data_IF_154167896720
#
_entry.id   IF_154167896720
#
_cell.length_a   1.000
_cell.length_b   1.000
_cell.length_c   1.000
_cell.angle_alpha   90.00
_cell.angle_beta   90.00
_cell.angle_gamma   90.00
#
_symmetry.space_group_name_H-M   'P 1'
#
loop_
_entity.id
_entity.type
_entity.pdbx_description
1 polymer ?
#
# COMPACT_ATOMS: atom_id res chain seq x y z
N UNK A 1 -22.43 16.84 1.39
CA UNK A 1 -21.90 15.85 -0.07
C UNK A 1 -20.18 16.12 0.68
N UNK A 2 -19.60 14.60 0.89
CA UNK A 2 -18.00 14.42 0.79
C UNK A 2 -17.33 15.18 -0.73
N UNK A 3 -15.73 15.47 -0.39
CA UNK A 3 -14.78 15.76 -1.61
C UNK A 3 -15.19 14.51 -2.74
N UNK A 4 -15.36 15.46 -3.84
CA UNK A 4 -14.87 14.46 -5.30
C UNK A 4 -13.58 13.58 -4.75
N UNK A 5 -13.86 11.96 -5.53
CA UNK A 5 -12.63 11.24 -5.61
C UNK A 5 -11.37 11.89 -6.61
N UNK A 6 -10.07 11.95 -6.14
CA UNK A 6 -8.91 12.30 -6.90
C UNK A 6 -9.32 11.65 -8.52
N UNK A 7 -8.90 11.95 -9.63
CA UNK A 7 -8.93 11.26 -10.40
C UNK A 7 -7.71 9.83 -10.55
N UNK A 8 -6.59 9.96 -10.22
CA UNK A 8 -5.70 9.20 -9.88
C UNK A 8 -5.40 9.21 -8.08
N UNK A 9 -4.73 8.10 -8.47
CA UNK A 9 -3.88 8.11 -6.66
C UNK A 9 -2.75 8.98 -6.47
N UNK A 10 -2.54 9.03 -5.17
CA UNK A 10 -1.71 10.26 -4.97
C UNK A 10 -0.03 9.40 -5.16
N UNK A 11 0.52 10.20 -5.59
CA UNK A 11 2.08 9.72 -5.21
C UNK A 11 2.97 9.70 -3.98
N UNK A 12 3.44 8.69 -3.66
CA UNK A 12 4.03 8.41 -2.64
C UNK A 12 5.47 9.85 -2.79
N UNK A 13 5.87 9.67 -1.49
CA UNK A 13 6.99 11.08 -0.84
C UNK A 13 8.29 10.09 -1.82
N UNK A 14 8.97 11.33 -2.31
CA UNK A 14 10.46 10.63 -2.47
C UNK A 14 11.24 10.38 -1.25
N UNK A 15 12.13 8.92 -1.70
CA UNK A 15 12.89 9.17 0.04
C UNK A 15 14.51 9.10 -0.50
N UNK A 16 14.80 9.68 -1.60
CA UNK A 16 16.15 10.42 -2.09
C UNK A 16 16.22 11.63 -1.48
N UNK A 17 16.74 11.14 -0.19
CA UNK A 17 17.70 12.44 0.54
C UNK A 17 18.97 12.23 0.73
N UNK A 18 19.55 13.32 1.06
CA UNK A 18 20.94 13.24 1.17
C UNK A 18 21.44 12.38 2.74
N UNK A 19 20.65 11.79 3.35
CA UNK A 19 20.47 11.34 4.68
C UNK A 19 20.46 9.59 3.97
N UNK A 20 21.67 8.78 4.81
CA UNK A 20 21.66 7.82 4.43
C UNK A 20 20.61 6.75 5.23
N UNK A 21 20.10 6.11 4.36
CA UNK A 21 19.12 5.22 5.52
C UNK A 21 19.67 4.39 6.27
N UNK A 22 19.15 4.23 7.17
CA UNK A 22 19.59 2.78 8.23
C UNK A 22 19.84 1.76 7.89
N UNK A 23 20.42 1.11 8.62
CA UNK A 23 20.42 -0.64 8.32
C UNK A 23 19.61 -1.15 8.46
N UNK A 24 19.42 -1.85 7.23
CA UNK A 24 18.09 -2.75 6.88
C UNK A 24 16.80 -2.28 6.41
N UNK A 25 17.16 -1.20 6.57
CA UNK A 25 16.22 -0.01 5.62
C UNK A 25 16.31 -0.15 3.57
N UNK A 26 15.62 -0.09 2.80
CA UNK A 26 15.59 -0.14 1.40
C UNK A 26 14.35 0.85 1.26
N UNK A 27 15.34 2.14 0.98
CA UNK A 27 13.96 3.41 0.38
C UNK A 27 13.19 2.78 -1.33
N UNK A 28 14.18 1.73 -1.83
CA UNK A 28 13.38 1.95 -2.86
C UNK A 28 11.56 0.66 -2.99
N UNK A 29 12.29 -0.23 -1.86
CA UNK A 29 11.14 -0.73 -1.29
C UNK A 29 9.95 -0.15 -0.85
N UNK A 30 10.24 0.52 -0.19
CA UNK A 30 9.21 1.90 0.69
C UNK A 30 8.73 2.84 0.00
N UNK A 31 9.30 3.15 -1.14
CA UNK A 31 8.79 3.85 -2.34
C UNK A 31 8.17 2.82 -2.88
N UNK A 32 7.92 1.56 -3.10
CA UNK A 32 6.88 1.21 -4.08
C UNK A 32 5.66 0.57 -3.02
N UNK A 33 6.32 0.50 -1.98
CA UNK A 33 4.84 0.18 -0.81
C UNK A 33 3.97 1.82 -1.16
N UNK A 34 4.62 2.59 -1.08
CA UNK A 34 3.95 4.18 -0.80
C UNK A 34 2.81 4.44 -1.37
N UNK A 35 3.44 3.77 -3.04
CA UNK A 35 2.71 3.92 -4.73
C UNK A 35 1.81 2.79 -4.33
N UNK A 36 1.69 1.85 -4.06
CA UNK A 36 0.70 0.57 -4.17
C UNK A 36 0.04 1.13 -3.14
N UNK A 37 0.19 1.63 -1.67
CA UNK A 37 -0.81 1.92 -0.70
C UNK A 37 -1.68 3.43 -1.42
N UNK A 38 -1.09 3.97 -2.03
CA UNK A 38 -1.93 5.00 -2.67
C UNK A 38 -2.71 4.93 -3.57
N UNK A 39 -2.63 4.11 -4.30
CA UNK A 39 -3.77 2.78 -5.43
C UNK A 39 -4.84 2.56 -4.00
N UNK A 40 -4.70 1.86 -2.93
CA UNK A 40 -5.23 1.38 -2.07
C UNK A 40 -6.03 2.16 -1.30
N UNK A 41 -5.72 2.98 -1.04
CA UNK A 41 -6.34 4.12 -0.34
C UNK A 41 -7.30 5.50 -1.24
N UNK A 42 -6.96 5.22 -2.32
CA UNK A 42 -7.87 5.61 -3.54
C UNK A 42 -9.21 4.49 -3.75
N UNK A 43 -8.80 3.29 -3.54
CA UNK A 43 -9.68 2.51 -4.35
C UNK A 43 -10.98 2.38 -2.58
N UNK A 44 -9.92 2.07 -1.30
CA UNK A 44 -11.25 2.36 -0.54
C UNK A 44 -11.70 3.52 -0.35
N UNK A 45 -11.60 4.57 -0.77
CA UNK A 45 -12.20 5.82 -0.54
C UNK A 45 -13.46 5.97 -1.98
N UNK A 46 -13.07 5.34 -2.98
CA UNK A 46 -14.42 5.30 -3.86
C UNK A 46 -15.73 4.35 -3.12
N UNK A 47 -15.11 2.62 -2.68
CA UNK A 47 -15.55 2.37 -2.19
C UNK A 47 -16.53 2.94 -1.02
N UNK A 48 -15.90 3.89 0.08
CA UNK A 48 -16.25 4.09 1.26
C UNK A 48 -17.67 5.12 0.77
N UNK A 49 -17.26 5.85 -0.27
CA UNK A 49 -17.97 6.56 -1.00
C UNK A 49 -19.26 6.05 -2.50
N UNK A 50 -19.49 4.86 -2.27
CA UNK A 50 -20.15 4.33 -2.77
C UNK A 50 -21.61 3.87 -2.07
N UNK A 51 -22.48 4.15 -2.73
CA UNK A 51 -24.21 4.18 -1.94
C UNK A 51 -24.38 2.74 -1.29
N UNK A 52 -25.05 2.77 0.40
CA UNK A 52 -25.07 1.86 1.15
C UNK A 52 -24.07 1.16 1.59
N UNK A 53 -22.39 2.11 1.47
CA UNK A 53 -21.66 1.25 1.97
C UNK A 53 -21.48 1.73 3.86
N UNK A 54 -22.27 2.82 3.89
CA UNK A 54 -22.72 2.66 5.42
C UNK A 54 -23.33 1.29 6.12
N UNK A 55 -24.07 0.36 5.47
CA UNK A 55 -24.60 -0.74 5.81
C UNK A 55 -23.48 -2.24 5.85
N UNK A 56 -22.39 -1.61 4.93
CA UNK A 56 -21.52 -2.96 4.70
C UNK A 56 -20.80 -3.17 5.90
N UNK A 57 -20.48 -4.71 6.37
CA UNK A 57 -20.03 -4.79 7.69
C UNK A 57 -18.20 -4.29 7.59
N UNK A 58 -17.70 -4.30 8.50
CA UNK A 58 -16.61 -4.10 8.62
C UNK A 58 -15.26 -4.49 8.26
N UNK A 59 -14.15 -4.14 7.45
CA UNK A 59 -13.08 -5.55 6.84
C UNK A 59 -12.67 -5.85 7.83
N UNK A 60 -11.99 -7.32 7.94
CA UNK A 60 -11.37 -7.78 8.69
C UNK A 60 -10.19 -7.40 8.68
N UNK A 61 -9.10 -6.83 9.79
CA UNK A 61 -7.74 -6.47 9.68
C UNK A 61 -7.26 -7.70 9.46
N UNK A 62 -6.64 -7.80 8.02
CA UNK A 62 -5.00 -8.66 7.81
C UNK A 62 -4.49 -8.97 8.85
N UNK A 63 -3.73 -9.90 9.22
CA UNK A 63 -2.48 -9.83 9.90
C UNK A 63 -1.11 -9.99 9.42
N UNK A 64 -0.01 -9.66 10.14
CA UNK A 64 1.17 -9.51 9.37
C UNK A 64 1.64 -10.53 8.24
N UNK A 65 1.17 -11.72 8.49
CA UNK A 65 1.75 -12.51 7.43
C UNK A 65 0.79 -12.59 6.35
N UNK A 66 -0.97 -12.10 6.96
CA UNK A 66 -1.60 -12.16 5.20
C UNK A 66 -1.45 -11.20 4.29
N UNK A 67 -1.43 -9.83 5.34
CA UNK A 67 -0.92 -8.78 4.42
C UNK A 67 0.58 -9.16 3.51
N UNK A 68 1.47 -10.04 4.07
CA UNK A 68 2.66 -9.83 3.19
C UNK A 68 2.92 -10.90 2.29
N UNK A 69 1.56 -11.84 2.24
CA UNK A 69 1.54 -12.57 0.75
C UNK A 69 0.16 -11.82 0.23
N UNK A 70 -0.37 -11.37 0.27
CA UNK A 70 -1.45 -10.32 -0.32
C UNK A 70 -0.53 -8.82 -1.12
N UNK A 71 0.41 -8.74 -0.53
CA UNK A 71 2.09 -7.93 -1.20
C UNK A 71 2.72 -8.53 -2.27
N UNK A 72 2.86 -9.61 -2.19
CA UNK A 72 3.31 -10.38 -2.96
C UNK A 72 2.70 -10.50 -4.17
N UNK A 73 1.37 -11.42 -3.76
CA UNK A 73 0.60 -11.19 -4.87
C UNK A 73 0.32 -10.15 -5.99
N UNK A 74 0.07 -8.99 -5.53
CA UNK A 74 0.13 -8.10 -6.05
C UNK A 74 0.86 -7.27 -7.02
N UNK A 75 1.90 -6.94 -6.48
CA UNK A 75 2.91 -6.17 -6.82
C UNK A 75 3.72 -6.54 -8.12
N UNK A 76 3.51 -7.92 -8.17
CA UNK A 76 5.00 -8.58 -8.99
C UNK A 76 6.32 -8.09 -8.42
N UNK A 77 5.83 -8.15 -7.45
CA UNK A 77 7.82 -7.23 -7.09
C UNK A 77 9.15 -7.54 -7.93
N UNK A 78 9.63 -7.07 -8.29
CA UNK A 78 11.62 -7.39 -8.65
C UNK A 78 12.04 -8.64 -7.27
N UNK A 79 12.43 -9.40 -8.05
CA UNK A 79 12.57 -10.68 -7.24
C UNK A 79 13.19 -10.53 -6.00
N UNK A 80 14.14 -9.54 -5.45
CA UNK A 80 14.54 -9.03 -4.41
C UNK A 80 13.35 -8.56 -3.66
N UNK A 81 12.85 -7.65 -3.58
CA UNK A 81 11.57 -7.20 -2.93
C UNK A 81 10.74 -8.10 -2.27
N UNK A 82 10.44 -9.07 -3.36
CA UNK A 82 9.52 -10.14 -3.27
C UNK A 82 10.02 -11.37 -1.86
N UNK A 83 11.46 -11.63 -1.81
CA UNK A 83 12.33 -12.38 -1.39
C UNK A 83 12.62 -11.74 0.48
N UNK A 84 12.20 -10.22 0.32
CA UNK A 84 12.52 -9.86 1.51
C UNK A 84 10.86 -9.72 2.13
N UNK A 85 9.55 -9.42 1.39
CA UNK A 85 8.44 -10.02 1.91
C UNK A 85 8.40 -11.38 2.46
N UNK A 86 8.74 -12.23 2.26
CA UNK A 86 8.16 -13.90 2.03
C UNK A 86 9.05 -14.38 3.20
N UNK A 87 10.14 -13.08 3.93
CA UNK A 87 11.18 -13.73 4.86
C UNK A 87 10.47 -12.93 6.00
N UNK A 88 9.70 -11.79 6.07
CA UNK A 88 8.89 -11.02 6.79
C UNK A 88 7.85 -11.68 7.74
N UNK A 89 7.29 -12.86 6.97
CA UNK A 89 6.31 -13.63 7.25
C UNK A 89 6.66 -15.08 8.07
#
# INVERSE_FOLDING_TARGET
>A
APPPVPGEAGLGPSLDTETRPPAGVDPAALEVLAADSAVRARRMLMDALAPGHEEQPLPVELTPPQDAVRLAADVRPEARTGALLAAAS
#
